data_IF_156576383961
#
_entry.id   IF_156576383961
#
_cell.length_a   1.000
_cell.length_b   1.000
_cell.length_c   1.000
_cell.angle_alpha   90.00
_cell.angle_beta   90.00
_cell.angle_gamma   90.00
#
_symmetry.space_group_name_H-M   'P 1'
#
loop_
_entity.id
_entity.type
_entity.pdbx_description
1 polymer ?
#
# COMPACT_ATOMS: atom_id res chain seq x y z
N UNK A 1 -1.38 -46.48 -63.37
CA UNK A 1 -1.88 -46.93 -61.78
C UNK A 1 -0.89 -46.98 -61.06
N UNK A 2 -0.81 -46.03 -60.39
CA UNK A 2 0.20 -45.64 -59.81
C UNK A 2 0.47 -46.77 -58.38
N UNK A 3 1.63 -47.74 -58.12
CA UNK A 3 1.53 -48.15 -56.87
C UNK A 3 1.31 -47.28 -55.94
N UNK A 4 0.12 -47.16 -54.80
CA UNK A 4 0.34 -47.02 -53.02
C UNK A 4 1.14 -47.72 -53.06
N UNK A 5 1.98 -47.28 -52.38
CA UNK A 5 3.53 -47.50 -51.92
C UNK A 5 3.30 -48.43 -50.05
N UNK A 6 2.78 -49.54 -49.95
CA UNK A 6 2.71 -50.53 -49.36
C UNK A 6 3.16 -49.46 -48.08
N UNK A 7 4.78 -50.07 -48.74
CA UNK A 7 5.58 -49.36 -47.54
C UNK A 7 6.29 -48.36 -46.62
N UNK A 8 5.22 -47.02 -46.99
CA UNK A 8 4.28 -46.10 -46.34
C UNK A 8 3.42 -45.94 -45.70
N UNK A 9 2.72 -46.97 -45.82
CA UNK A 9 1.55 -47.28 -44.84
C UNK A 9 2.01 -48.75 -43.79
N UNK A 10 3.40 -49.05 -44.24
CA UNK A 10 3.68 -50.05 -43.11
C UNK A 10 4.57 -49.34 -42.20
N UNK A 11 5.75 -48.30 -42.52
CA UNK A 11 6.23 -47.36 -42.53
C UNK A 11 5.00 -46.38 -41.02
N UNK A 12 4.02 -46.14 -41.33
CA UNK A 12 3.01 -45.29 -40.57
C UNK A 12 2.81 -46.04 -39.44
N UNK A 13 2.12 -47.25 -39.79
CA UNK A 13 1.44 -48.37 -38.98
C UNK A 13 2.67 -48.73 -37.69
N UNK A 14 4.21 -48.93 -37.90
CA UNK A 14 5.12 -49.23 -37.54
C UNK A 14 5.58 -48.36 -36.31
N UNK A 15 5.28 -47.11 -36.60
CA UNK A 15 5.36 -45.25 -36.18
C UNK A 15 4.36 -45.61 -34.85
N UNK A 16 3.43 -45.43 -35.53
CA UNK A 16 1.90 -46.06 -34.31
C UNK A 16 2.54 -47.12 -33.46
N UNK A 17 2.84 -48.30 -33.74
CA UNK A 17 2.70 -49.19 -32.83
C UNK A 17 3.91 -48.96 -31.98
N UNK A 18 5.42 -48.23 -32.54
CA UNK A 18 6.62 -47.91 -31.80
C UNK A 18 5.65 -46.85 -30.33
N UNK A 19 4.79 -45.96 -30.74
CA UNK A 19 4.68 -44.70 -29.81
C UNK A 19 3.72 -45.07 -28.75
N UNK A 20 2.45 -45.94 -29.21
CA UNK A 20 2.19 -46.80 -28.18
C UNK A 20 1.92 -46.91 -27.09
N UNK A 21 3.47 -47.76 -26.90
CA UNK A 21 4.10 -47.98 -25.31
C UNK A 21 4.24 -46.29 -24.60
N UNK A 22 4.48 -45.35 -25.36
CA UNK A 22 5.22 -44.03 -24.64
C UNK A 22 4.13 -43.58 -24.06
N UNK A 23 2.94 -43.44 -25.17
CA UNK A 23 1.74 -43.20 -24.64
C UNK A 23 1.22 -43.87 -23.54
N UNK A 24 0.75 -44.46 -23.16
CA UNK A 24 0.64 -45.43 -22.27
C UNK A 24 1.09 -45.07 -20.77
N UNK A 25 3.07 -45.21 -21.41
CA UNK A 25 3.51 -44.49 -19.98
C UNK A 25 3.52 -43.24 -19.75
N UNK A 26 3.03 -42.14 -20.84
CA UNK A 26 2.79 -40.73 -20.48
C UNK A 26 1.37 -40.80 -19.64
N UNK A 27 0.08 -41.37 -19.68
CA UNK A 27 -0.74 -41.30 -19.47
C UNK A 27 -0.65 -41.96 -17.55
N UNK A 28 0.39 -42.89 -17.51
CA UNK A 28 0.63 -43.62 -16.04
C UNK A 28 1.78 -42.20 -15.10
N UNK A 29 2.36 -42.24 -16.24
CA UNK A 29 3.31 -40.97 -15.41
C UNK A 29 2.23 -39.29 -14.50
N UNK A 30 1.39 -38.87 -15.92
CA UNK A 30 0.35 -38.09 -15.55
C UNK A 30 -0.52 -38.57 -14.21
N UNK A 31 -1.34 -39.74 -14.02
CA UNK A 31 -1.97 -40.60 -13.11
C UNK A 31 -1.17 -40.55 -11.95
N UNK A 32 0.28 -40.73 -11.79
CA UNK A 32 1.55 -41.16 -10.76
C UNK A 32 1.77 -39.34 -10.09
N UNK A 33 1.78 -38.66 -11.30
CA UNK A 33 1.95 -36.85 -10.68
C UNK A 33 0.67 -36.25 -10.76
N UNK A 34 -0.70 -36.76 -10.88
CA UNK A 34 -1.49 -36.47 -9.98
C UNK A 34 -1.86 -36.86 -8.86
N UNK A 35 -1.81 -37.73 -8.32
CA UNK A 35 -1.85 -38.55 -7.02
C UNK A 35 -0.95 -37.98 -6.44
N UNK A 36 0.32 -37.66 -6.73
CA UNK A 36 1.46 -37.24 -5.83
C UNK A 36 1.33 -35.38 -5.69
N UNK A 37 1.03 -34.79 -6.77
CA UNK A 37 0.56 -33.64 -6.73
C UNK A 37 -0.60 -33.47 -5.28
N UNK A 38 -1.77 -34.16 -5.23
CA UNK A 38 -2.50 -34.18 -4.04
C UNK A 38 -2.50 -34.81 -2.76
N UNK A 39 -1.26 -35.39 -2.54
CA UNK A 39 -0.82 -35.52 -1.48
C UNK A 39 -0.11 -34.79 -0.70
N UNK A 40 0.83 -34.03 -1.35
CA UNK A 40 1.74 -33.13 -1.02
C UNK A 40 1.04 -31.98 -1.02
N UNK A 41 0.38 -31.50 -1.50
CA UNK A 41 -1.10 -30.46 -1.32
C UNK A 41 -1.34 -30.38 -0.11
N UNK A 42 -1.90 -32.04 0.36
CA UNK A 42 -2.59 -32.23 1.58
C UNK A 42 -1.25 -32.03 3.00
N UNK A 43 -0.39 -32.63 2.17
CA UNK A 43 0.78 -32.47 3.52
C UNK A 43 0.93 -31.00 3.57
N UNK A 44 1.27 -30.07 2.84
CA UNK A 44 1.63 -28.38 2.66
C UNK A 44 0.58 -27.96 3.29
N UNK A 45 -0.31 -27.99 3.10
CA UNK A 45 -1.33 -27.47 3.78
C UNK A 45 -1.65 -27.90 5.56
N UNK A 46 -1.78 -29.08 5.34
CA UNK A 46 -1.58 -29.41 7.09
C UNK A 46 -0.56 -28.47 7.87
N UNK A 47 0.52 -28.81 7.14
CA UNK A 47 1.65 -28.13 7.59
C UNK A 47 1.56 -26.88 7.83
N UNK A 48 1.14 -26.24 6.84
CA UNK A 48 0.86 -24.36 6.76
C UNK A 48 -0.16 -24.12 7.88
N UNK A 49 -1.03 -24.56 7.93
CA UNK A 49 -2.11 -24.85 9.29
C UNK A 49 -1.66 -25.20 10.60
N UNK A 50 -0.40 -25.59 10.68
CA UNK A 50 0.04 -26.60 12.16
C UNK A 50 0.77 -25.81 12.70
N UNK A 51 1.43 -24.22 11.75
CA UNK A 51 2.28 -23.32 12.19
C UNK A 51 1.19 -21.78 12.12
N UNK A 52 0.19 -21.89 12.02
CA UNK A 52 -0.74 -21.08 11.91
C UNK A 52 -0.02 -20.37 11.13
N UNK A 53 -0.59 -20.31 9.97
CA UNK A 53 -0.29 -19.55 8.62
C UNK A 53 -1.88 -18.39 8.55
N UNK A 54 -2.49 -19.10 8.78
CA UNK A 54 -4.10 -18.90 8.56
C UNK A 54 -4.62 -17.93 9.48
N UNK A 55 -3.39 -17.11 10.60
CA UNK A 55 -3.83 -16.27 11.56
C UNK A 55 -3.72 -14.76 10.58
N UNK A 56 -2.84 -14.89 9.59
CA UNK A 56 -2.69 -13.84 8.77
C UNK A 56 -4.16 -13.68 7.92
N UNK A 57 -4.69 -14.44 7.72
CA UNK A 57 -6.07 -14.05 7.29
C UNK A 57 -7.02 -13.52 8.27
N UNK A 58 -7.08 -13.48 9.76
CA UNK A 58 -7.73 -12.86 10.71
C UNK A 58 -7.22 -11.30 10.97
N UNK A 59 -5.98 -11.01 10.45
CA UNK A 59 -5.31 -9.86 10.91
C UNK A 59 -5.97 -9.09 9.27
N UNK A 60 -6.00 -9.63 8.36
CA UNK A 60 -6.45 -9.41 6.85
C UNK A 60 -7.72 -8.75 7.15
N UNK A 61 -8.90 -9.79 7.58
CA UNK A 61 -10.17 -9.48 8.05
C UNK A 61 -10.51 -8.19 8.85
N UNK A 62 -9.81 -8.05 9.47
CA UNK A 62 -9.39 -6.38 10.35
C UNK A 62 -9.57 -5.76 9.69
N UNK A 63 -8.78 -5.65 8.22
CA UNK A 63 -8.62 -4.48 7.16
C UNK A 63 -9.94 -4.10 6.61
N UNK A 64 -10.80 -2.97 6.63
CA UNK A 64 -11.88 -2.47 6.14
C UNK A 64 -12.32 -2.92 4.72
N UNK A 65 -11.04 -2.98 3.60
CA UNK A 65 -11.16 -3.43 2.14
C UNK A 65 -10.95 -4.62 2.09
N UNK A 66 -10.68 -5.51 2.99
CA UNK A 66 -10.52 -7.30 2.92
C UNK A 66 -11.71 -7.43 3.16
N UNK A 67 -12.38 -6.91 4.40
CA UNK A 67 -13.69 -7.03 5.26
C UNK A 67 -14.76 -7.25 4.60
N UNK A 68 -14.52 -5.99 3.45
CA UNK A 68 -15.69 -5.30 2.64
C UNK A 68 -15.51 -6.29 1.54
N UNK A 69 -14.37 -6.82 0.56
CA UNK A 69 -14.35 -7.89 -0.04
C UNK A 69 -15.28 -9.38 0.22
N UNK A 70 -15.59 -9.61 -0.28
CA UNK A 70 -16.98 -11.32 -0.14
C UNK A 70 -15.91 -12.39 -0.64
N UNK A 71 -14.45 -12.47 0.18
CA UNK A 71 -13.02 -13.09 -0.33
C UNK A 71 -12.80 -13.19 1.02
N UNK A 72 -12.94 -14.22 1.04
CA UNK A 72 -11.62 -15.24 2.15
C UNK A 72 -10.98 -15.44 1.59
N UNK A 73 -9.69 -14.76 2.10
CA UNK A 73 -8.59 -15.12 2.08
C UNK A 73 -7.94 -16.34 3.23
N UNK A 74 -7.82 -17.19 2.58
CA UNK A 74 -6.95 -18.57 3.70
C UNK A 74 -5.59 -18.93 2.59
N UNK A 75 -4.41 -18.37 3.12
CA UNK A 75 -3.30 -18.44 2.64
C UNK A 75 -2.27 -19.77 2.95
N UNK A 76 -3.06 -20.43 3.80
CA UNK A 76 -2.55 -21.92 3.49
C UNK A 76 -3.41 -22.85 2.45
N UNK A 77 -4.40 -22.35 2.19
CA UNK A 77 -5.05 -22.84 0.63
C UNK A 77 -4.54 -22.36 -0.41
N UNK A 78 -4.65 -20.61 -0.37
CA UNK A 78 -3.60 -20.60 -1.88
C UNK A 78 -2.22 -20.94 -1.97
N UNK A 79 -1.64 -21.31 -1.11
CA UNK A 79 -0.10 -21.21 -1.23
C UNK A 79 -0.10 -23.46 -1.24
N UNK A 80 -0.88 -24.20 -0.75
CA UNK A 80 -1.19 -25.27 -0.79
C UNK A 80 -1.48 -25.54 -2.57
N UNK A 81 -2.47 -24.80 -2.67
CA UNK A 81 -2.66 -24.76 -4.31
C UNK A 81 -1.93 -24.44 -5.09
N UNK A 82 -1.26 -23.71 -5.10
CA UNK A 82 0.09 -22.99 -5.73
C UNK A 82 0.97 -24.20 -6.28
N UNK A 83 0.93 -24.72 -5.38
CA UNK A 83 2.67 -26.28 -5.37
C UNK A 83 1.85 -26.96 -5.54
N UNK A 84 0.15 -27.34 -5.64
CA UNK A 84 -0.48 -28.45 -6.46
C UNK A 84 -0.35 -28.47 -7.74
N UNK A 85 -0.01 -26.91 -8.09
CA UNK A 85 -0.17 -26.63 -10.01
C UNK A 85 1.45 -26.54 -10.51
N UNK A 86 2.10 -26.19 -9.57
CA UNK A 86 3.80 -26.22 -9.39
C UNK A 86 4.21 -28.24 -9.85
N UNK A 87 3.71 -28.85 -9.12
CA UNK A 87 4.09 -30.44 -9.35
C UNK A 87 3.04 -30.64 -10.34
N UNK A 88 2.47 -30.42 -10.60
CA UNK A 88 1.07 -30.85 -12.20
C UNK A 88 1.78 -30.75 -13.32
N UNK A 89 2.29 -29.02 -13.10
CA UNK A 89 3.18 -28.83 -14.46
C UNK A 89 4.33 -29.23 -14.68
N UNK A 90 5.07 -29.68 -13.75
CA UNK A 90 6.69 -30.80 -13.62
C UNK A 90 6.05 -32.03 -14.53
N UNK A 91 4.66 -32.57 -14.03
CA UNK A 91 4.91 -33.67 -14.33
C UNK A 91 4.29 -33.65 -16.27
N UNK A 92 3.69 -32.49 -16.12
CA UNK A 92 3.23 -32.85 -17.70
C UNK A 92 4.13 -32.05 -18.40
N UNK A 93 5.55 -31.63 -18.45
CA UNK A 93 6.34 -31.12 -18.59
C UNK A 93 7.37 -32.51 -18.64
N UNK A 94 7.51 -33.65 -17.70
CA UNK A 94 8.01 -34.58 -18.26
C UNK A 94 7.43 -35.77 -19.25
N UNK A 95 6.21 -35.59 -19.19
CA UNK A 95 5.08 -36.23 -20.07
C UNK A 95 5.50 -35.88 -21.43
N UNK A 96 5.67 -34.31 -21.63
CA UNK A 96 5.46 -33.68 -22.62
C UNK A 96 7.00 -33.72 -23.89
N UNK A 97 7.77 -34.13 -22.57
CA UNK A 97 9.75 -34.64 -22.98
C UNK A 97 9.31 -36.22 -23.44
N UNK A 98 8.67 -36.73 -22.70
CA UNK A 98 8.87 -38.40 -23.35
C UNK A 98 7.81 -38.35 -24.54
N UNK A 99 6.66 -37.79 -24.90
CA UNK A 99 6.16 -37.60 -25.71
C UNK A 99 7.02 -36.46 -27.12
N UNK A 100 7.69 -36.20 -27.47
CA UNK A 100 8.74 -35.47 -27.70
C UNK A 100 7.73 -34.31 -28.34
N UNK A 101 7.42 -33.28 -27.60
CA UNK A 101 6.90 -32.41 -27.92
C UNK A 101 7.59 -30.86 -27.18
N UNK A 102 8.62 -30.72 -27.39
CA UNK A 102 9.42 -30.08 -26.84
C UNK A 102 9.25 -28.38 -27.24
N UNK A 103 8.10 -28.14 -27.92
CA UNK A 103 7.73 -26.67 -28.11
C UNK A 103 6.75 -26.69 -26.75
N UNK A 104 6.34 -27.61 -26.35
CA UNK A 104 5.08 -27.31 -24.96
C UNK A 104 5.62 -27.56 -24.43
N UNK A 105 6.43 -28.58 -23.80
CA UNK A 105 7.71 -28.19 -22.72
C UNK A 105 8.56 -27.30 -22.35
N UNK A 106 8.84 -26.70 -23.12
CA UNK A 106 9.60 -25.49 -23.43
C UNK A 106 8.80 -24.28 -22.79
N UNK A 107 7.54 -23.67 -23.18
CA UNK A 107 6.56 -22.57 -22.60
C UNK A 107 5.86 -23.77 -20.96
N UNK A 108 6.09 -24.82 -20.80
CA UNK A 108 5.57 -25.19 -19.71
C UNK A 108 6.49 -25.11 -18.39
N UNK A 109 7.95 -25.39 -19.05
CA UNK A 109 8.59 -24.66 -18.20
C UNK A 109 8.80 -23.37 -17.64
N UNK A 110 8.87 -22.57 -18.81
CA UNK A 110 8.16 -21.18 -18.56
C UNK A 110 7.47 -20.72 -17.77
N UNK A 111 6.10 -21.20 -17.76
CA UNK A 111 5.36 -21.08 -16.74
C UNK A 111 5.83 -21.10 -15.30
N UNK A 112 6.59 -22.88 -15.08
CA UNK A 112 7.55 -23.15 -13.91
C UNK A 112 7.72 -21.57 -13.27
N UNK A 113 9.11 -21.07 -14.19
CA UNK A 113 9.49 -20.33 -13.70
C UNK A 113 9.03 -18.69 -12.99
N UNK A 114 7.43 -18.76 -13.32
CA UNK A 114 6.45 -17.79 -12.86
C UNK A 114 5.76 -18.12 -11.45
N UNK A 115 6.01 -19.30 -11.22
CA UNK A 115 5.39 -19.51 -9.81
C UNK A 115 6.03 -19.01 -8.52
N UNK A 116 7.57 -19.49 -8.79
CA UNK A 116 8.74 -18.45 -7.77
C UNK A 116 8.11 -16.50 -7.69
N UNK A 117 7.82 -16.46 -8.44
CA UNK A 117 7.55 -14.82 -8.59
C UNK A 117 6.41 -14.91 -7.84
N UNK A 118 5.35 -15.86 -8.50
CA UNK A 118 3.80 -15.50 -7.95
C UNK A 118 4.04 -15.41 -6.42
N UNK A 119 4.60 -16.46 -5.62
CA UNK A 119 4.74 -16.52 -4.32
C UNK A 119 5.32 -15.60 -4.03
N UNK A 120 6.62 -15.04 -4.43
CA UNK A 120 7.06 -13.81 -3.79
C UNK A 120 6.20 -12.53 -4.05
N UNK A 121 5.55 -12.32 -4.94
CA UNK A 121 4.28 -11.34 -5.26
C UNK A 121 3.23 -11.15 -4.05
N UNK A 122 2.77 -12.81 -3.66
CA UNK A 122 1.90 -12.74 -2.40
C UNK A 122 2.39 -12.42 -1.44
N UNK A 123 3.09 -13.19 -0.70
CA UNK A 123 4.25 -12.94 0.30
C UNK A 123 4.45 -11.36 0.10
N UNK A 124 5.02 -10.77 -0.48
CA UNK A 124 4.98 -9.57 -0.38
C UNK A 124 3.44 -8.80 -0.95
N UNK A 125 2.50 -8.44 -1.32
CA UNK A 125 1.35 -8.05 -0.66
C UNK A 125 0.86 -8.72 0.23
N UNK A 126 0.77 -9.57 0.88
CA UNK A 126 0.27 -9.60 2.22
C UNK A 126 0.62 -9.13 3.23
N UNK A 127 1.99 -8.50 3.22
CA UNK A 127 2.93 -8.46 4.27
C UNK A 127 3.00 -6.72 3.96
N UNK A 128 3.02 -6.25 2.69
CA UNK A 128 2.66 -4.89 2.47
C UNK A 128 1.46 -4.68 2.92
N UNK A 129 0.42 -5.04 2.50
CA UNK A 129 -1.12 -4.73 3.19
C UNK A 129 -1.13 -4.73 4.72
N UNK A 130 -0.36 -5.74 5.65
CA UNK A 130 -0.43 -5.51 7.15
C UNK A 130 0.25 -4.56 7.45
N UNK A 131 1.40 -4.29 6.91
CA UNK A 131 1.46 -3.05 7.13
C UNK A 131 1.74 -1.83 7.13
N UNK A 132 1.23 -1.62 5.91
CA UNK A 132 -0.12 -0.37 5.11
C UNK A 132 -0.98 -0.30 6.31
N UNK A 133 -1.88 -1.31 6.86
CA UNK A 133 -2.56 -1.03 7.83
C UNK A 133 -1.80 -0.74 9.14
N UNK A 134 -0.80 -1.44 9.57
CA UNK A 134 -0.16 -0.85 10.96
C UNK A 134 0.23 0.51 10.63
N UNK A 135 0.85 1.15 9.51
CA UNK A 135 0.87 3.11 9.16
C UNK A 135 -0.33 3.32 9.80
N UNK A 136 -1.31 2.79 9.07
CA UNK A 136 -2.78 3.66 9.01
C UNK A 136 -3.23 3.65 10.64
N UNK A 137 -2.95 2.66 11.19
CA UNK A 137 -3.58 2.82 12.82
C UNK A 137 -2.21 3.80 13.59
N UNK A 138 -1.59 3.52 12.96
CA UNK A 138 -0.07 4.30 14.39
C UNK A 138 -0.56 6.12 13.76
N UNK A 139 -0.39 6.56 12.40
CA UNK A 139 -1.04 7.84 12.38
C UNK A 139 -2.28 7.71 12.21
N UNK A 140 -3.72 7.43 12.51
CA UNK A 140 -4.74 7.42 12.86
C UNK A 140 -4.77 7.96 14.59
N UNK A 141 -3.79 7.14 15.28
CA UNK A 141 -3.72 7.25 16.72
C UNK A 141 -2.92 8.35 17.21
N UNK A 142 -2.31 9.11 16.42
CA UNK A 142 -1.25 9.63 16.33
C UNK A 142 -2.06 11.19 16.45
N UNK A 143 -2.53 11.25 15.19
CA UNK A 143 -3.39 12.40 14.92
C UNK A 143 -4.69 12.51 16.12
N UNK A 144 -5.04 11.53 16.19
CA UNK A 144 -6.37 11.73 17.29
C UNK A 144 -5.73 11.84 18.58
N UNK A 145 -4.91 12.05 19.08
CA UNK A 145 -3.96 12.09 20.55
C UNK A 145 -3.88 13.52 20.55
N UNK A 146 -3.35 14.36 19.12
CA UNK A 146 -3.35 15.62 19.38
C UNK A 146 -3.87 16.57 18.70
N UNK A 147 -5.58 16.06 18.90
CA UNK A 147 -6.77 16.73 18.38
C UNK A 147 -7.24 16.85 17.41
N UNK A 148 -6.30 16.41 15.85
CA UNK A 148 -6.89 16.39 15.25
C UNK A 148 -7.85 16.07 14.42
N UNK A 149 -8.90 17.10 13.86
CA UNK A 149 -10.46 16.46 13.15
C UNK A 149 -10.41 15.61 12.57
N UNK A 150 -9.30 15.91 11.49
CA UNK A 150 -9.43 14.85 10.44
C UNK A 150 -8.16 13.67 10.29
N UNK A 151 -7.95 13.46 11.62
CA UNK A 151 -7.35 12.60 12.01
C UNK A 151 -7.86 10.66 11.34
N UNK A 152 -9.02 10.61 10.84
CA UNK A 152 -8.88 9.37 9.95
C UNK A 152 -9.21 9.48 8.64
N UNK A 153 -9.40 10.78 8.39
CA UNK A 153 -9.26 10.90 6.46
C UNK A 153 -7.72 10.82 6.21
N UNK A 154 -7.03 11.52 7.16
CA UNK A 154 -5.26 11.60 6.73
C UNK A 154 -4.62 9.70 6.93
N UNK A 155 -5.46 9.25 7.61
CA UNK A 155 -5.04 7.86 7.94
C UNK A 155 -5.27 6.97 6.99
N UNK A 156 -6.69 7.41 6.25
CA UNK A 156 -7.48 6.75 5.57
C UNK A 156 -7.03 7.05 3.93
N UNK A 157 -6.18 8.35 3.64
CA UNK A 157 -5.23 8.67 2.53
C UNK A 157 -4.00 8.04 2.44
N UNK A 158 -4.14 7.72 3.47
CA UNK A 158 -2.49 7.15 3.87
C UNK A 158 -2.42 5.58 3.71
N UNK A 159 -3.48 5.29 3.92
CA UNK A 159 -3.30 3.40 3.67
C UNK A 159 -3.55 3.07 2.35
N UNK A 160 -4.66 4.07 2.02
CA UNK A 160 -5.09 3.74 0.09
C UNK A 160 -3.76 4.17 -1.00
N UNK A 161 -2.79 4.93 -0.23
CA UNK A 161 -1.86 5.27 -1.06
C UNK A 161 -0.64 4.57 -1.03
N UNK A 162 -0.20 3.95 0.61
CA UNK A 162 0.60 3.18 0.41
C UNK A 162 -0.04 1.48 -0.31
N UNK A 163 -1.29 1.43 -0.15
CA UNK A 163 -2.03 -0.01 -0.63
C UNK A 163 -1.97 -0.15 -2.13
N UNK A 164 -1.81 0.97 -2.75
CA UNK A 164 -1.97 1.02 -4.63
C UNK A 164 -0.41 0.73 -4.67
N UNK A 165 0.66 1.60 -3.95
CA UNK A 165 2.17 1.17 -3.75
C UNK A 165 2.48 -0.50 -4.04
N UNK A 166 1.77 -0.91 -2.81
CA UNK A 166 1.93 -2.43 -2.59
C UNK A 166 1.44 -3.21 -3.74
N UNK A 167 0.23 -2.88 -3.89
CA UNK A 167 -0.48 -4.00 -5.18
C UNK A 167 0.50 -3.60 -6.23
N UNK A 168 0.78 -2.45 -6.78
CA UNK A 168 1.96 -2.40 -8.14
C UNK A 168 3.13 -3.40 -7.75
N UNK A 169 3.70 -2.41 -7.03
CA UNK A 169 5.13 -3.53 -6.51
C UNK A 169 4.74 -5.22 -6.40
N UNK A 170 3.63 -5.70 -6.32
CA UNK A 170 3.34 -6.98 -6.01
C UNK A 170 3.29 -7.60 -7.60
N UNK A 171 2.59 -6.77 -8.26
CA UNK A 171 2.54 -7.17 -9.73
C UNK A 171 4.00 -7.22 -10.23
N UNK A 172 4.70 -6.42 -10.16
CA UNK A 172 5.92 -6.06 -10.86
C UNK A 172 7.17 -7.41 -9.99
N UNK A 173 6.49 -7.86 -8.72
CA UNK A 173 7.20 -9.24 -8.16
C UNK A 173 6.47 -10.38 -8.96
N UNK A 174 5.43 -10.31 -9.64
CA UNK A 174 4.59 -11.43 -10.51
C UNK A 174 5.08 -11.51 -11.70
N UNK A 175 6.33 -10.42 -12.41
CA UNK A 175 6.62 -10.48 -13.40
C UNK A 175 5.74 -9.59 -14.67
N UNK A 176 5.09 -8.87 -14.21
CA UNK A 176 4.50 -8.08 -15.03
C UNK A 176 4.97 -6.59 -14.99
N UNK A 177 4.91 -5.82 -16.54
CA UNK A 177 5.65 -4.61 -16.38
C UNK A 177 4.71 -3.53 -15.66
N UNK A 178 4.68 -3.03 -14.85
CA UNK A 178 4.01 -2.10 -14.38
C UNK A 178 4.86 -0.50 -14.49
N UNK A 179 5.99 -0.49 -15.13
CA UNK A 179 6.53 1.21 -15.33
C UNK A 179 5.73 1.88 -15.98
N UNK A 180 4.96 1.56 -16.61
CA UNK A 180 3.68 2.90 -17.44
C UNK A 180 2.68 3.11 -16.13
N UNK A 181 1.94 2.32 -15.98
CA UNK A 181 1.44 2.14 -14.30
C UNK A 181 1.94 2.98 -13.41
N UNK A 182 2.79 2.52 -12.93
CA UNK A 182 3.93 3.84 -11.76
C UNK A 182 4.32 5.06 -12.07
N UNK A 183 4.24 5.02 -13.70
CA UNK A 183 5.05 6.83 -14.08
C UNK A 183 3.94 7.11 -14.57
N UNK A 184 2.73 7.20 -14.54
CA UNK A 184 1.47 7.84 -14.47
C UNK A 184 1.17 8.58 -13.15
N UNK A 185 1.16 6.98 -12.31
CA UNK A 185 0.35 7.43 -11.21
C UNK A 185 1.76 8.37 -10.21
N UNK A 186 2.55 8.40 -10.20
CA UNK A 186 3.26 9.23 -9.86
C UNK A 186 3.02 10.48 -10.20
N UNK A 187 3.02 11.02 -11.46
CA UNK A 187 2.37 12.04 -12.14
C UNK A 187 1.15 12.16 -11.33
N UNK A 188 0.09 11.72 -11.18
CA UNK A 188 -1.16 12.08 -11.00
C UNK A 188 -0.91 12.55 -9.64
N UNK A 189 -0.75 11.33 -8.73
CA UNK A 189 0.04 11.98 -6.97
C UNK A 189 0.94 12.87 -6.82
N UNK A 190 1.87 12.73 -7.51
CA UNK A 190 2.61 14.37 -7.63
C UNK A 190 1.81 15.87 -7.96
N UNK A 191 1.25 15.63 -9.03
CA UNK A 191 0.62 16.80 -9.22
C UNK A 191 -0.56 17.36 -8.38
N UNK A 192 -1.59 16.24 -7.59
CA UNK A 192 -2.26 16.34 -6.87
C UNK A 192 -1.75 16.61 -5.49
N UNK A 193 -0.57 16.26 -4.88
CA UNK A 193 0.00 16.83 -3.78
C UNK A 193 0.62 18.03 -3.92
N UNK A 194 1.33 18.22 -5.10
CA UNK A 194 1.73 19.65 -5.85
C UNK A 194 0.34 20.22 -5.53
N UNK A 195 -0.65 20.52 -6.21
CA UNK A 195 -1.60 21.47 -5.99
C UNK A 195 -2.52 21.48 -4.52
N UNK A 196 -2.44 20.43 -3.73
CA UNK A 196 -2.68 20.56 -2.63
C UNK A 196 -1.62 21.30 -1.51
N UNK A 197 -0.69 20.97 -1.54
CA UNK A 197 0.84 21.77 -1.32
C UNK A 197 0.78 23.19 -1.24
N UNK A 198 0.62 23.92 -2.88
CA UNK A 198 0.59 25.02 -3.24
C UNK A 198 -0.48 26.06 -2.38
N UNK A 199 -1.93 25.08 -3.02
CA UNK A 199 -2.85 25.38 -2.53
C UNK A 199 -2.81 25.66 -0.49
N UNK A 200 -2.60 25.03 0.15
CA UNK A 200 -2.60 25.03 1.76
C UNK A 200 -1.70 25.84 2.24
N UNK A 201 -0.42 25.81 1.29
CA UNK A 201 0.55 26.46 1.70
C UNK A 201 0.01 28.44 1.61
N UNK A 202 -0.42 28.45 0.68
CA UNK A 202 -1.00 29.98 0.44
C UNK A 202 -1.89 29.92 1.15
N UNK A 203 -2.64 29.24 1.67
CA UNK A 203 -4.12 29.31 2.34
C UNK A 203 -3.71 29.56 3.97
N UNK A 204 -2.93 29.20 4.44
CA UNK A 204 -2.29 28.93 5.26
C UNK A 204 -1.14 29.88 6.28
N UNK A 205 -0.83 31.04 4.91
CA UNK A 205 0.21 31.80 5.27
C UNK A 205 -0.14 33.02 6.46
N UNK A 206 -1.06 33.43 6.54
CA UNK A 206 -1.51 34.40 7.59
C UNK A 206 -1.65 33.64 9.00
N UNK A 207 -1.68 32.35 9.22
CA UNK A 207 -2.09 31.60 10.12
C UNK A 207 -0.68 31.61 11.05
N UNK A 208 0.39 30.87 10.06
CA UNK A 208 1.41 30.44 10.16
C UNK A 208 2.30 31.90 10.51
N UNK A 209 2.24 32.49 9.83
CA UNK A 209 2.93 34.13 10.20
C UNK A 209 2.70 34.29 12.10
N UNK A 210 1.15 34.06 12.11
CA UNK A 210 0.68 34.43 13.12
C UNK A 210 1.28 33.31 14.48
N UNK A 211 1.54 32.12 14.32
CA UNK A 211 2.22 31.09 15.17
C UNK A 211 3.34 31.50 15.17
N UNK A 212 4.36 31.55 14.04
CA UNK A 212 5.84 32.42 14.16
C UNK A 212 5.96 33.41 14.94
N UNK A 213 5.33 34.66 14.55
CA UNK A 213 5.14 35.83 15.07
C UNK A 213 4.98 35.48 17.03
N UNK A 214 4.19 34.67 17.95
CA UNK A 214 4.11 34.41 18.87
C UNK A 214 4.93 33.92 19.38
N UNK A 215 5.71 32.57 18.54
CA UNK A 215 7.36 32.25 19.28
C UNK A 215 7.96 32.93 19.62
N UNK A 216 8.45 34.16 18.14
CA UNK A 216 9.75 34.68 18.85
C UNK A 216 9.38 36.08 19.49
N UNK A 217 7.81 36.75 19.10
CA UNK A 217 7.91 38.36 20.02
C UNK A 217 7.50 37.85 21.68
N UNK A 218 8.37 38.02 22.35
CA UNK A 218 8.58 38.05 23.79
C UNK A 218 8.50 39.38 24.02
N UNK A 219 8.44 40.33 23.65
CA UNK A 219 8.40 41.74 24.21
C UNK A 219 7.24 42.26 24.44
N UNK A 220 6.09 41.74 24.77
CA UNK A 220 4.51 41.99 25.09
C UNK A 220 4.25 40.78 26.37
N UNK A 221 3.96 41.41 27.65
CA UNK A 221 3.39 40.73 28.26
C UNK A 221 1.85 40.86 28.61
N UNK A 222 0.89 39.90 29.52
CA UNK A 222 -0.11 40.32 29.70
C UNK A 222 -0.34 41.14 31.04
N UNK A 223 -0.98 41.77 31.07
CA UNK A 223 -0.85 43.56 31.71
C UNK A 223 -0.35 44.82 31.16
N UNK A 224 0.45 44.49 29.99
CA UNK A 224 0.99 45.79 29.67
C UNK A 224 -0.40 46.35 28.81
N UNK A 225 -0.05 48.01 28.36
CA UNK A 225 -1.08 48.56 28.08
C UNK A 225 -0.36 49.06 27.10
N UNK A 226 -1.25 48.85 25.66
CA UNK A 226 -0.53 48.72 24.91
C UNK A 226 -1.64 49.90 23.56
N UNK A 227 -0.94 50.50 22.63
CA UNK A 227 -1.92 50.58 21.29
C UNK A 227 -1.22 50.06 19.82
N UNK A 228 -2.06 49.76 19.48
CA UNK A 228 -2.46 49.12 18.02
C UNK A 228 -3.08 49.76 17.03
N UNK A 229 -2.92 50.12 16.00
CA UNK A 229 -3.66 50.58 15.39
C UNK A 229 -4.74 52.10 15.99
N UNK A 230 -5.79 51.77 16.21
CA UNK A 230 -6.70 52.54 16.89
C UNK A 230 -6.99 52.28 18.11
N UNK A 231 -6.92 51.15 18.30
CA UNK A 231 -7.15 50.24 19.64
C UNK A 231 -6.41 50.83 20.58
N UNK A 232 -6.68 50.98 21.97
CA UNK A 232 -5.85 51.34 23.11
C UNK A 232 -6.54 50.49 24.27
N UNK A 233 -6.04 49.76 25.09
CA UNK A 233 -6.67 48.97 25.98
C UNK A 233 -5.30 48.19 27.06
N UNK A 234 -5.27 47.15 28.00
CA UNK A 234 -4.70 46.34 28.51
C UNK A 234 -4.57 44.86 27.55
N UNK A 235 -3.56 44.00 27.50
CA UNK A 235 -3.29 42.87 26.87
C UNK A 235 -3.84 41.78 28.29
N UNK A 236 -4.80 40.95 27.81
CA UNK A 236 -5.51 40.52 28.89
C UNK A 236 -5.40 38.67 28.82
N UNK A 237 -4.70 38.51 27.68
CA UNK A 237 -4.48 37.47 27.06
C UNK A 237 -3.61 37.09 25.93
N UNK A 238 -2.40 36.39 25.93
CA UNK A 238 -1.71 35.96 24.56
C UNK A 238 -1.55 34.75 24.57
N UNK A 239 -1.74 34.48 23.00
CA UNK A 239 -2.49 32.70 22.43
C UNK A 239 -0.71 32.94 21.75
N UNK A 240 -0.98 31.51 20.96
CA UNK A 240 -0.17 31.47 20.34
C UNK A 240 -0.22 32.11 18.66
N UNK A 241 -1.28 32.57 18.67
CA UNK A 241 -2.09 33.35 17.03
C UNK A 241 -2.39 34.43 17.37
N UNK A 242 -2.54 35.16 18.37
CA UNK A 242 -3.76 36.28 18.80
C UNK A 242 -3.08 36.46 20.32
N UNK A 243 -3.39 37.94 20.49
CA UNK A 243 -3.74 38.35 21.10
C UNK A 243 -5.13 39.39 21.81
N UNK A 244 -5.38 39.33 22.94
CA UNK A 244 -6.74 40.03 23.36
C UNK A 244 -6.55 41.35 24.48
N UNK A 245 -6.57 42.34 23.66
CA UNK A 245 -6.94 43.86 24.05
C UNK A 245 -8.17 43.71 24.67
N UNK A 246 -7.73 44.24 25.60
CA UNK A 246 -9.46 45.10 26.87
C UNK A 246 -9.11 46.21 26.98
N UNK A 247 -10.36 47.05 26.43
CA UNK A 247 -10.91 48.49 27.01
C UNK A 247 -11.73 48.22 27.84
N UNK A 248 -12.74 49.53 28.01
CA UNK A 248 -13.55 49.42 29.43
C UNK A 248 -14.75 49.17 28.78
N UNK A 249 -14.97 48.76 27.41
CA UNK A 249 -16.39 48.67 27.19
C UNK A 249 -16.16 46.61 26.20
N UNK A 250 -15.31 46.60 25.58
CA UNK A 250 -14.72 45.70 24.49
C UNK A 250 -13.85 44.92 24.86
N UNK A 251 -13.52 44.03 24.23
CA UNK A 251 -12.64 43.05 23.87
C UNK A 251 -12.21 42.82 22.54
N UNK A 252 -10.71 43.36 22.00
CA UNK A 252 -10.39 43.02 20.75
C UNK A 252 -9.79 41.85 20.50
N UNK A 253 -9.82 41.15 19.55
CA UNK A 253 -8.79 40.03 19.47
C UNK A 253 -7.88 40.02 18.01
N UNK A 254 -6.39 40.59 18.50
CA UNK A 254 -5.76 40.83 17.33
C UNK A 254 -4.74 40.07 17.30
N UNK A 255 -4.50 39.55 15.79
CA UNK A 255 -3.47 38.34 15.08
C UNK A 255 -1.94 38.50 15.47
N UNK A 256 -1.46 37.48 16.05
CA UNK A 256 0.13 37.76 15.91
C UNK A 256 0.61 38.70 14.94
N UNK A 257 0.61 38.29 13.85
CA UNK A 257 1.03 38.41 11.95
C UNK A 257 0.90 39.99 12.07
N UNK A 258 -0.02 40.49 12.25
CA UNK A 258 -0.60 42.14 12.36
C UNK A 258 0.43 43.06 13.67
N UNK A 259 0.79 42.24 14.84
CA UNK A 259 1.53 43.08 15.35
C UNK A 259 2.93 42.68 14.70
N UNK A 260 3.49 42.12 14.08
CA UNK A 260 4.72 41.92 13.45
C UNK A 260 4.79 42.58 12.37
N UNK A 261 3.40 43.14 11.54
CA UNK A 261 3.96 44.26 10.15
C UNK A 261 3.78 45.81 10.68
N UNK A 262 3.02 46.28 12.00
CA UNK A 262 2.96 47.14 12.19
C UNK A 262 3.83 47.99 13.44
N UNK A 263 3.35 49.04 14.41
CA UNK A 263 4.19 49.68 14.89
C UNK A 263 2.91 49.46 16.50
N UNK A 264 4.05 48.89 17.81
CA UNK A 264 2.91 48.63 18.78
C UNK A 264 3.15 49.57 19.58
N UNK A 265 2.86 50.34 20.10
CA UNK A 265 3.38 51.30 21.15
C UNK A 265 3.20 50.81 22.84
N UNK A 266 3.52 50.49 23.30
CA UNK A 266 3.80 50.13 24.88
C UNK A 266 3.84 51.85 25.96
N UNK A 267 2.89 51.36 26.56
CA UNK A 267 2.54 52.91 27.80
C UNK A 267 3.36 51.84 29.08
N UNK A 268 4.91 52.97 29.34
CA UNK A 268 4.92 52.75 30.33
C UNK A 268 4.14 53.31 31.96
N UNK A 269 3.52 52.40 32.69
CA UNK A 269 2.87 53.15 33.79
C UNK A 269 4.04 54.04 34.96
N UNK A 270 4.14 55.23 34.58
CA UNK A 270 5.21 55.72 35.08
C UNK A 270 5.18 55.57 36.80
N UNK A 271 5.62 54.91 36.91
CA UNK A 271 6.36 54.38 38.40
C UNK A 271 6.61 55.53 39.30
N UNK A 272 5.51 55.94 40.35
CA UNK A 272 5.50 57.10 41.04
C UNK A 272 6.30 56.68 42.15
N UNK A 273 7.80 56.83 42.13
CA UNK A 273 8.57 56.82 42.93
C UNK A 273 8.76 57.99 43.57
N UNK A 274 8.41 58.45 44.52
CA UNK A 274 8.88 59.23 45.19
C UNK A 274 9.09 59.11 46.67
#
# INVERSE_FOLDING_TARGET
>A
MENVDFKMFDNFIQSVLSGLPKFLGAIGLLILGYVIARVVRAAVRTFLAKIKVDKLADKLEEIDLVAKSKIKIVPSKIIASLIYYLLLIIFVVAVTDMLNLTTVSTYLTSLINYLPQAFTAFAFFIAGLLFSDFLRKVVYTAAKSIGIPSAKVISTILFYFLFINVFISALTQAGIDTEFIQSNLTMIIGGIVFAFGLGYGIASKDIMASVLAGYYNKRLHEGDRITIGSVTGTITSISKTDLIVTNESDSVIIPLSEISKGVVIVHQTKDNKN
#
